data_IF_188729234844
#
_entry.id   IF_188729234844
#
_cell.length_a   1.000
_cell.length_b   1.000
_cell.length_c   1.000
_cell.angle_alpha   90.00
_cell.angle_beta   90.00
_cell.angle_gamma   90.00
#
_symmetry.space_group_name_H-M   'P 1'
#
loop_
_entity.id
_entity.type
_entity.pdbx_description
1 polymer ?
#
# COMPACT_ATOMS: atom_id res chain seq x y z
N UNK A 1 2.39 -5.68 -15.42
CA UNK A 1 3.85 -4.97 -15.38
C UNK A 1 3.31 -4.40 -13.54
N UNK A 2 2.49 -4.21 -12.84
CA UNK A 2 2.21 -3.41 -11.92
C UNK A 2 2.64 -4.10 -10.64
N UNK A 3 3.02 -5.90 -10.09
CA UNK A 3 3.58 -6.50 -9.52
C UNK A 3 4.38 -6.48 -8.93
N UNK A 4 5.70 -6.26 -9.88
CA UNK A 4 7.41 -6.26 -10.15
C UNK A 4 7.81 -5.22 -8.72
N UNK A 5 6.94 -4.15 -7.82
CA UNK A 5 7.48 -3.29 -6.84
C UNK A 5 6.90 -3.43 -5.08
N UNK A 6 6.43 -4.83 -5.17
CA UNK A 6 5.93 -5.29 -3.85
C UNK A 6 6.52 -6.58 -3.70
N UNK A 7 7.44 -7.24 -4.22
CA UNK A 7 8.07 -8.30 -4.15
C UNK A 7 9.25 -7.80 -2.73
N UNK A 8 9.16 -8.73 -1.88
CA UNK A 8 9.55 -8.41 -0.11
C UNK A 8 10.61 -8.37 -0.56
N UNK A 9 11.89 -8.79 -1.31
CA UNK A 9 13.24 -8.73 -1.49
C UNK A 9 12.91 -7.31 -1.70
N UNK A 10 12.60 -6.52 -2.86
CA UNK A 10 12.44 -5.29 -2.55
C UNK A 10 12.44 -4.23 -1.55
N UNK A 11 11.42 -4.76 -1.14
CA UNK A 11 10.64 -3.80 0.46
C UNK A 11 11.69 -4.00 1.36
N UNK A 12 12.25 -5.36 1.50
CA UNK A 12 13.76 -5.38 2.41
C UNK A 12 14.92 -4.61 1.71
N UNK A 13 15.41 -4.25 0.64
CA UNK A 13 16.19 -3.57 0.56
C UNK A 13 15.84 -2.04 0.56
N UNK A 14 14.73 -2.08 0.58
CA UNK A 14 14.38 -0.20 0.73
C UNK A 14 14.04 -0.15 1.90
N UNK A 15 13.64 -0.82 2.88
CA UNK A 15 13.86 -0.81 4.31
C UNK A 15 14.87 -0.16 4.85
N UNK A 16 16.05 -1.17 4.91
CA UNK A 16 17.69 -1.15 4.72
C UNK A 16 18.24 0.28 4.01
N UNK A 17 17.63 1.13 3.02
CA UNK A 17 18.24 2.39 2.66
C UNK A 17 17.41 3.65 3.33
N UNK A 18 16.03 3.48 4.10
CA UNK A 18 15.03 4.07 5.15
C UNK A 18 15.83 3.90 6.51
N UNK A 19 16.13 5.48 6.93
CA UNK A 19 15.90 5.24 8.32
C UNK A 19 14.66 4.54 8.84
N UNK A 20 15.24 3.66 9.88
CA UNK A 20 13.95 3.07 10.72
C UNK A 20 12.63 3.58 11.32
N UNK A 21 12.96 4.81 11.65
CA UNK A 21 11.71 5.54 12.03
C UNK A 21 10.80 6.07 10.65
N UNK A 22 11.43 6.46 9.17
CA UNK A 22 11.07 7.44 8.21
C UNK A 22 10.10 5.55 7.73
N UNK A 23 10.81 4.72 7.84
CA UNK A 23 10.35 3.16 7.41
C UNK A 23 8.85 2.86 8.15
N UNK A 24 8.63 3.39 9.69
CA UNK A 24 7.78 2.59 10.34
C UNK A 24 6.35 4.27 10.23
N UNK A 25 6.86 5.29 9.63
CA UNK A 25 5.91 5.95 9.72
C UNK A 25 4.59 6.11 8.26
N UNK A 26 5.50 5.54 7.48
CA UNK A 26 5.60 5.93 5.50
C UNK A 26 4.90 3.93 5.58
N UNK A 27 4.79 3.14 6.32
CA UNK A 27 4.58 1.91 6.84
C UNK A 27 3.31 2.19 7.01
N UNK A 28 2.94 2.67 8.50
CA UNK A 28 1.76 3.52 8.79
C UNK A 28 0.88 3.80 7.98
N UNK A 29 0.99 4.74 7.38
CA UNK A 29 0.23 5.38 6.98
C UNK A 29 -0.16 4.42 5.54
N UNK A 30 0.25 3.87 4.54
CA UNK A 30 0.34 2.47 3.80
C UNK A 30 -0.77 1.92 4.76
N UNK A 31 -0.68 1.31 5.56
CA UNK A 31 -1.28 0.11 6.29
C UNK A 31 -2.85 0.84 6.19
N UNK A 32 -2.86 2.38 6.91
CA UNK A 32 -4.30 2.88 6.48
C UNK A 32 -4.86 2.55 5.51
N UNK A 33 -4.10 3.17 4.23
CA UNK A 33 -4.74 3.69 2.94
C UNK A 33 -4.96 1.99 2.01
N UNK A 34 -4.52 0.74 2.80
CA UNK A 34 -4.51 -0.65 2.42
C UNK A 34 -5.56 -0.87 3.14
N UNK A 35 -6.28 -0.88 3.84
CA UNK A 35 -7.19 -1.14 4.71
C UNK A 35 -8.59 -0.25 4.01
N UNK A 36 -7.86 0.99 4.31
CA UNK A 36 -9.62 1.72 3.54
C UNK A 36 -9.61 1.00 2.13
N UNK A 37 -8.67 1.04 1.59
CA UNK A 37 -8.90 -0.11 -0.10
C UNK A 37 -9.71 -1.03 0.08
N UNK A 38 -9.21 -1.90 1.06
CA UNK A 38 -9.92 -2.98 0.55
C UNK A 38 -11.06 -3.23 1.44
N UNK A 39 -11.65 -2.34 1.65
CA UNK A 39 -12.93 -2.16 2.24
C UNK A 39 -14.09 -0.99 1.37
N UNK A 40 -13.65 -0.78 -0.20
CA UNK A 40 -13.39 0.44 -0.68
C UNK A 40 -14.95 -0.20 -1.94
N UNK A 41 -15.96 0.03 -2.29
CA UNK A 41 -17.16 -0.48 -3.33
C UNK A 41 -16.27 -0.65 -4.75
N UNK A 42 -15.66 0.30 -4.79
CA UNK A 42 -15.40 0.40 -6.74
C UNK A 42 -13.92 -0.61 -6.36
N UNK A 43 -13.32 -1.10 -5.39
CA UNK A 43 -11.93 -1.24 -5.43
C UNK A 43 -12.00 -2.86 -5.59
N UNK A 44 -11.53 -3.75 -6.73
CA UNK A 44 -11.64 -4.94 -7.33
C UNK A 44 -10.56 -6.17 -6.38
N UNK A 45 -9.30 -5.12 -5.74
CA UNK A 45 -8.32 -6.05 -5.36
C UNK A 45 -7.04 -5.06 -4.91
N UNK A 46 -6.72 -5.46 -4.31
CA UNK A 46 -5.53 -4.84 -2.95
C UNK A 46 -4.09 -5.52 -3.02
N UNK A 47 -3.29 -5.21 -3.31
CA UNK A 47 -1.68 -6.17 -3.27
C UNK A 47 -1.47 -5.38 -1.79
N UNK A 48 -1.16 -5.40 -0.12
CA UNK A 48 -0.47 -4.81 0.25
C UNK A 48 0.24 -6.14 1.80
N UNK A 49 1.18 -6.13 1.31
CA UNK A 49 2.11 -7.06 2.66
C UNK A 49 1.60 -7.01 4.09
N UNK A 50 1.03 -6.17 4.43
CA UNK A 50 0.48 -5.70 5.83
C UNK A 50 -0.87 -6.19 6.01
N UNK A 51 -1.91 -6.79 5.08
CA UNK A 51 -3.06 -6.91 5.05
C UNK A 51 -2.93 -8.60 5.31
N UNK A 52 -3.46 -9.09 6.19
CA UNK A 52 -3.74 -10.35 6.60
C UNK A 52 -4.04 -11.44 5.63
N UNK A 53 -5.15 -10.78 4.20
CA UNK A 53 -5.62 -11.62 2.99
C UNK A 53 -4.50 -11.45 2.29
N UNK A 54 -3.48 -10.94 2.30
CA UNK A 54 -2.52 -10.99 1.43
C UNK A 54 -1.58 -11.95 1.24
N UNK A 55 -1.34 -12.61 0.03
CA UNK A 55 -0.84 -14.21 0.13
C UNK A 55 0.94 -13.77 0.66
N UNK A 56 1.56 -12.98 0.38
CA UNK A 56 2.74 -12.22 0.71
C UNK A 56 2.90 -12.11 2.20
N UNK A 57 1.90 -11.79 3.12
CA UNK A 57 1.46 -11.23 4.53
C UNK A 57 2.25 -12.76 5.42
N UNK A 58 2.20 -13.62 5.66
CA UNK A 58 3.01 -14.79 6.24
C UNK A 58 4.53 -14.83 5.89
N UNK A 59 4.94 -14.37 5.17
CA UNK A 59 6.62 -14.56 4.78
C UNK A 59 6.66 -13.11 5.32
N UNK A 60 6.32 -11.99 4.64
CA UNK A 60 6.33 -10.38 4.90
C UNK A 60 6.56 -10.33 6.52
N UNK A 61 5.73 -10.81 7.83
CA UNK A 61 5.44 -10.36 8.64
C UNK A 61 6.88 -10.98 9.36
N UNK A 62 7.87 -12.26 9.02
CA UNK A 62 8.77 -12.69 9.57
C UNK A 62 9.53 -11.86 8.72
N UNK A 63 9.90 -11.50 7.34
CA UNK A 63 10.97 -11.11 7.33
C UNK A 63 11.31 -9.32 6.76
N UNK A 64 10.22 -8.37 7.12
CA UNK A 64 9.90 -7.15 7.39
C UNK A 64 9.83 -6.92 8.89
N UNK A 65 10.65 -5.68 9.59
CA UNK A 65 10.60 -5.18 10.79
C UNK A 65 10.09 -3.77 11.11
N UNK A 66 9.30 -3.16 11.59
CA UNK A 66 9.09 -2.24 11.71
C UNK A 66 7.80 -1.28 10.75
N UNK A 67 7.76 -2.39 9.97
CA UNK A 67 6.40 -1.77 8.99
C UNK A 67 6.20 -2.71 7.47
N UNK A 68 5.78 -2.68 6.54
CA UNK A 68 5.36 -3.06 5.39
C UNK A 68 5.83 -2.64 3.97
N UNK A 69 6.27 -1.38 4.14
CA UNK A 69 7.12 -0.33 3.38
C UNK A 69 5.50 0.76 3.33
N UNK A 70 6.06 1.28 2.16
CA UNK A 70 5.15 2.83 1.72
C UNK A 70 4.17 2.04 0.31
N UNK A 71 4.39 0.92 -0.18
CA UNK A 71 3.47 0.83 -1.35
C UNK A 71 2.45 -0.11 -1.14
N UNK A 72 0.78 0.57 -1.58
CA UNK A 72 -0.06 -0.13 -1.85
C UNK A 72 -0.56 -0.34 -3.28
N UNK A 73 -0.74 -1.71 -3.84
CA UNK A 73 -1.29 -1.47 -5.43
C UNK A 73 -2.32 -2.30 -5.06
N UNK A 74 -3.44 -1.72 -5.86
CA UNK A 74 -4.58 -2.06 -5.96
C UNK A 74 -5.72 -1.76 -7.54
N UNK A 75 -6.50 -2.40 -7.65
CA UNK A 75 -7.18 -2.81 -8.95
C UNK A 75 -8.61 -1.92 -9.23
N UNK A 76 -8.77 -1.54 -9.99
CA UNK A 76 -10.05 -0.83 -10.31
C UNK A 76 -10.27 -0.42 -11.65
N UNK A 77 -11.90 -1.03 -11.83
CA UNK A 77 -11.96 -0.98 -13.49
C UNK A 77 -11.29 -1.85 -14.32
N UNK A 78 -10.58 -2.64 -13.59
CA UNK A 78 -9.73 -3.71 -14.42
C UNK A 78 -8.26 -3.33 -14.37
N UNK A 79 -7.87 -2.16 -14.42
CA UNK A 79 -6.89 -1.27 -13.96
C UNK A 79 -5.79 -1.68 -12.49
N UNK A 80 -4.65 -2.01 -12.76
CA UNK A 80 -3.81 -1.85 -11.57
C UNK A 80 -3.07 -1.06 -11.21
N UNK A 81 -3.50 0.46 -10.42
CA UNK A 81 -2.69 1.14 -9.59
C UNK A 81 -1.75 1.15 -8.66
N UNK A 82 -0.72 1.96 -8.35
CA UNK A 82 0.30 1.57 -7.41
C UNK A 82 -0.09 3.46 -6.39
N UNK A 83 -0.60 3.06 -5.14
CA UNK A 83 -0.32 4.11 -4.43
C UNK A 83 1.26 3.78 -3.67
N UNK A 84 1.94 5.23 -3.06
CA UNK A 84 3.01 5.18 -2.51
C UNK A 84 2.87 6.58 -1.60
N UNK A 85 2.59 5.57 -0.08
CA UNK A 85 2.20 6.28 0.91
C UNK A 85 4.11 7.61 1.51
N UNK A 86 2.95 8.28 1.95
CA UNK A 86 4.34 9.29 2.95
C UNK A 86 4.14 9.84 4.35
N UNK A 87 4.77 10.78 4.45
CA UNK A 87 5.29 11.19 5.76
C UNK A 87 3.64 11.78 6.24
N UNK A 88 3.00 12.55 5.48
CA UNK A 88 1.69 13.57 5.65
C UNK A 88 0.56 12.24 6.47
N UNK A 89 -0.07 12.90 7.10
CA UNK A 89 -1.15 12.27 7.76
C UNK A 89 -2.07 11.45 7.32
N UNK A 90 -2.85 10.14 7.64
CA UNK A 90 -3.04 8.99 6.49
C UNK A 90 -4.41 9.40 6.17
N UNK A 91 -5.00 9.97 7.16
CA UNK A 91 -6.33 10.39 6.64
C UNK A 91 -6.52 11.64 5.56
N UNK A 92 -5.65 12.42 5.31
CA UNK A 92 -5.69 13.54 4.31
C UNK A 92 -4.89 12.60 2.65
N UNK A 93 -4.33 11.56 2.80
CA UNK A 93 -3.86 11.17 1.65
C UNK A 93 -5.15 9.61 1.32
N UNK A 94 -6.30 9.44 2.47
CA UNK A 94 -6.83 8.66 1.84
C UNK A 94 -8.16 9.67 1.50
N UNK A 95 -8.30 10.94 1.44
CA UNK A 95 -9.27 11.61 0.75
C UNK A 95 -8.64 12.03 -0.02
N UNK A 96 -7.42 12.37 -0.18
CA UNK A 96 -6.80 12.58 -1.75
C UNK A 96 -7.28 11.42 -3.23
N UNK A 97 -7.27 9.99 -2.27
CA UNK A 97 -7.40 8.70 -3.08
C UNK A 97 -8.50 8.67 -3.07
N UNK A 98 -9.41 8.93 -2.32
CA UNK A 98 -11.05 9.12 -2.40
C UNK A 98 -11.56 9.61 -3.56
N UNK A 99 -10.88 10.86 -3.96
CA UNK A 99 -11.29 11.72 -5.05
C UNK A 99 -10.45 11.54 -5.90
N UNK A 100 -9.60 10.78 -6.20
CA UNK A 100 -9.18 10.05 -7.27
C UNK A 100 -9.81 8.88 -7.66
N UNK A 101 -10.49 7.91 -7.19
CA UNK A 101 -11.13 7.06 -7.90
C UNK A 101 -12.40 7.97 -7.87
N UNK A 102 -12.92 8.50 -7.38
CA UNK A 102 -14.50 9.27 -8.08
C UNK A 102 -14.36 9.46 -9.41
N UNK A 103 -13.23 10.82 -9.94
CA UNK A 103 -12.40 11.14 -10.78
C UNK A 103 -12.34 9.99 -12.27
N UNK A 104 -11.72 8.74 -11.35
CA UNK A 104 -11.45 7.58 -12.44
C UNK A 104 -12.78 7.03 -12.55
N UNK A 105 -13.94 6.95 -11.72
CA UNK A 105 -15.07 6.31 -12.52
C UNK A 105 -15.80 7.26 -13.27
N UNK A 106 -15.67 8.25 -13.27
CA UNK A 106 -16.30 9.39 -13.94
C UNK A 106 -15.88 9.99 -15.54
N UNK A 107 -15.48 8.98 -15.99
CA UNK A 107 -14.59 8.65 -17.42
C UNK A 107 -14.76 7.37 -18.30
#
# INVERSE_FOLDING_TARGET
MGEKHLDIGTLSALSSQMGRERWRVVSDAAQVVASYLACHPCVEAVHYPGLKADPDFPRAANELVGGFGPRVAYRVAGEWHLWEADERDAREQVMELERALGASLAR
#
